data_IF_268980673528
#
_entry.id   IF_268980673528
#
_cell.length_a   1.000
_cell.length_b   1.000
_cell.length_c   1.000
_cell.angle_alpha   90.00
_cell.angle_beta   90.00
_cell.angle_gamma   90.00
#
_symmetry.space_group_name_H-M   'P 1'
#
loop_
_entity.id
_entity.type
_entity.pdbx_description
1 polymer ?
#
# COMPACT_ATOMS: atom_id res chain seq x y z
N UNK A 1 77.79 -43.66 72.99
CA UNK A 1 76.62 -43.61 72.40
C UNK A 1 75.12 -43.55 72.92
N UNK A 2 74.41 -42.86 73.43
CA UNK A 2 72.95 -42.53 73.18
C UNK A 2 72.44 -41.07 73.48
N UNK A 3 71.66 -40.90 72.17
CA UNK A 3 70.72 -39.38 71.85
C UNK A 3 70.03 -39.57 73.01
N UNK A 4 69.18 -38.85 73.79
CA UNK A 4 68.22 -38.67 74.45
C UNK A 4 67.15 -37.52 73.77
N UNK A 5 66.55 -37.96 72.95
CA UNK A 5 65.70 -36.71 72.03
C UNK A 5 64.09 -36.27 73.21
N UNK A 6 64.15 -34.93 73.26
CA UNK A 6 63.20 -34.62 73.75
C UNK A 6 61.60 -34.50 72.73
N UNK A 7 60.95 -35.22 73.02
CA UNK A 7 59.32 -34.77 72.43
C UNK A 7 59.10 -33.85 72.96
N UNK A 8 58.74 -32.51 72.11
CA UNK A 8 57.89 -31.33 72.75
C UNK A 8 56.06 -32.03 72.53
N UNK A 9 55.40 -31.59 73.49
CA UNK A 9 54.21 -32.29 72.96
C UNK A 9 53.39 -30.97 72.63
N UNK A 10 52.95 -30.74 71.36
CA UNK A 10 52.50 -29.76 71.09
C UNK A 10 51.19 -29.41 71.25
N UNK A 11 50.90 -28.64 71.05
CA UNK A 11 49.39 -28.27 71.64
C UNK A 11 48.47 -27.88 70.79
N UNK A 12 47.15 -28.27 70.83
CA UNK A 12 46.37 -28.34 69.72
C UNK A 12 45.75 -26.77 69.00
N UNK A 13 46.29 -25.97 69.26
CA UNK A 13 45.51 -24.70 69.10
C UNK A 13 45.60 -24.61 67.26
N UNK A 14 46.66 -25.28 65.93
CA UNK A 14 46.63 -25.60 64.85
C UNK A 14 45.22 -25.71 64.59
N UNK A 15 45.10 -26.72 64.80
CA UNK A 15 43.63 -27.38 64.84
C UNK A 15 42.29 -26.12 64.74
N UNK A 16 41.89 -25.55 64.96
CA UNK A 16 41.31 -24.63 65.89
C UNK A 16 41.34 -22.95 64.79
N UNK A 17 42.40 -22.62 64.30
CA UNK A 17 42.99 -22.14 63.10
C UNK A 17 42.56 -22.30 61.85
N UNK A 18 42.99 -23.49 61.86
CA UNK A 18 43.03 -24.69 60.59
C UNK A 18 40.96 -24.28 60.20
N UNK A 19 40.46 -24.82 60.89
CA UNK A 19 38.89 -25.12 61.35
C UNK A 19 38.55 -23.81 60.85
N UNK A 20 38.97 -22.81 61.51
CA UNK A 20 38.08 -21.16 61.25
C UNK A 20 38.91 -20.47 59.65
N UNK A 21 39.57 -21.31 59.26
CA UNK A 21 40.52 -20.57 57.91
C UNK A 21 39.25 -21.30 56.81
N UNK A 22 39.21 -22.78 56.76
CA UNK A 22 38.10 -23.81 56.18
C UNK A 22 37.04 -23.14 56.27
N UNK A 23 36.37 -23.02 57.34
CA UNK A 23 34.88 -22.68 57.38
C UNK A 23 34.98 -20.91 56.52
N UNK A 24 36.11 -20.31 56.86
CA UNK A 24 35.99 -19.16 56.28
C UNK A 24 36.22 -19.64 54.68
N UNK A 25 36.67 -20.15 54.14
CA UNK A 25 37.18 -20.77 52.89
C UNK A 25 35.37 -21.29 52.08
N UNK A 26 34.91 -22.21 52.64
CA UNK A 26 33.63 -22.78 52.59
C UNK A 26 32.58 -21.77 52.30
N UNK A 27 32.39 -20.48 53.58
CA UNK A 27 31.34 -19.43 53.47
C UNK A 27 31.78 -18.21 52.13
N UNK A 28 33.04 -18.42 51.81
CA UNK A 28 33.48 -17.81 51.03
C UNK A 28 33.46 -18.61 49.60
N UNK A 29 33.54 -19.85 48.92
CA UNK A 29 33.07 -20.45 48.16
C UNK A 29 31.54 -20.48 47.87
N UNK A 30 30.80 -21.07 48.90
CA UNK A 30 29.26 -20.40 49.03
C UNK A 30 28.68 -19.01 48.94
N UNK A 31 29.32 -17.88 48.96
CA UNK A 31 28.92 -16.55 48.37
C UNK A 31 29.56 -16.43 47.13
N UNK A 32 30.53 -16.96 46.34
CA UNK A 32 30.57 -17.20 44.83
C UNK A 32 29.77 -17.70 43.89
N UNK A 33 29.07 -18.86 44.50
CA UNK A 33 28.46 -19.95 43.97
C UNK A 33 27.32 -19.26 43.88
N UNK A 34 26.75 -18.68 44.88
CA UNK A 34 25.60 -17.70 44.94
C UNK A 34 25.63 -16.32 43.97
N UNK A 35 26.64 -15.83 44.20
CA UNK A 35 26.97 -14.76 43.15
C UNK A 35 26.78 -14.96 41.96
N UNK A 36 27.44 -16.48 41.14
CA UNK A 36 27.21 -16.69 40.31
C UNK A 36 25.78 -17.04 39.57
N UNK A 37 25.09 -17.87 40.36
CA UNK A 37 24.25 -17.79 39.82
C UNK A 37 22.87 -16.85 39.57
N UNK A 38 23.15 -15.13 40.68
CA UNK A 38 22.88 -14.58 40.48
C UNK A 38 23.03 -13.64 39.24
N UNK A 39 24.21 -13.41 38.57
CA UNK A 39 24.69 -13.35 37.66
C UNK A 39 24.49 -13.93 36.15
N UNK A 40 24.07 -15.63 36.25
CA UNK A 40 23.52 -16.22 35.59
C UNK A 40 22.41 -15.93 34.78
N UNK A 41 21.66 -15.74 35.97
CA UNK A 41 20.17 -15.78 35.73
C UNK A 41 19.98 -14.08 35.34
N UNK A 42 20.61 -13.15 35.90
CA UNK A 42 20.59 -11.72 35.41
C UNK A 42 20.99 -12.08 33.35
N UNK A 43 22.46 -11.81 33.48
CA UNK A 43 23.04 -12.67 32.01
C UNK A 43 21.53 -13.23 31.22
N UNK A 44 21.15 -14.27 31.59
CA UNK A 44 19.43 -15.49 31.13
C UNK A 44 18.98 -14.30 31.02
N UNK A 45 18.08 -13.55 31.73
CA UNK A 45 16.97 -12.47 31.72
C UNK A 45 17.49 -11.71 30.65
N UNK A 46 18.65 -10.86 30.66
CA UNK A 46 18.89 -10.09 29.58
C UNK A 46 18.82 -10.26 28.62
N UNK A 47 19.24 -11.51 27.87
CA UNK A 47 19.43 -11.98 26.70
C UNK A 47 17.76 -12.46 26.09
N UNK A 48 17.02 -12.99 26.88
CA UNK A 48 15.97 -13.16 27.34
C UNK A 48 14.68 -11.58 26.69
N UNK A 49 15.24 -10.71 27.15
CA UNK A 49 14.31 -9.68 27.11
C UNK A 49 14.44 -8.57 25.47
N UNK A 50 16.10 -9.00 25.47
CA UNK A 50 16.79 -8.38 24.14
C UNK A 50 16.24 -9.15 23.01
N UNK A 51 15.77 -10.84 23.35
CA UNK A 51 15.64 -11.68 22.29
C UNK A 51 13.63 -11.11 22.05
N UNK A 52 13.02 -11.13 23.39
CA UNK A 52 11.68 -10.51 23.29
C UNK A 52 11.40 -9.41 22.48
N UNK A 53 12.46 -7.74 23.16
CA UNK A 53 12.22 -7.03 22.35
C UNK A 53 12.37 -6.87 20.86
N UNK A 54 13.84 -7.94 20.47
CA UNK A 54 13.65 -7.51 19.04
C UNK A 54 12.95 -8.38 18.14
N UNK A 55 12.08 -9.38 18.82
CA UNK A 55 11.07 -10.36 18.08
C UNK A 55 9.64 -9.23 17.96
N UNK A 56 9.86 -8.36 18.88
CA UNK A 56 8.66 -7.67 18.74
C UNK A 56 8.81 -6.82 17.94
N UNK A 57 9.78 -6.36 17.55
CA UNK A 57 10.12 -5.09 16.49
C UNK A 57 10.13 -5.62 15.18
N UNK A 58 10.52 -6.99 15.31
CA UNK A 58 10.57 -7.82 13.54
C UNK A 58 8.69 -8.14 13.20
N UNK A 59 8.77 -7.87 14.52
CA UNK A 59 6.81 -8.14 14.23
C UNK A 59 6.36 -7.28 13.57
N UNK A 60 6.57 -6.28 14.47
CA UNK A 60 5.91 -4.68 14.10
C UNK A 60 6.35 -4.01 12.66
N UNK A 61 7.84 -4.51 12.29
CA UNK A 61 7.94 -5.01 10.56
C UNK A 61 7.50 -5.63 9.83
N UNK A 62 7.42 -6.60 9.86
CA UNK A 62 6.04 -7.72 8.97
C UNK A 62 5.11 -7.07 8.70
N UNK A 63 3.96 -6.29 9.93
CA UNK A 63 3.00 -5.97 9.95
C UNK A 63 3.14 -4.27 8.70
N UNK A 64 4.31 -3.37 8.95
CA UNK A 64 4.12 -2.46 8.10
C UNK A 64 4.33 -2.98 6.74
N UNK A 65 5.19 -3.85 6.65
CA UNK A 65 5.45 -4.45 5.23
C UNK A 65 4.40 -4.73 4.70
N UNK A 66 3.43 -5.86 5.09
CA UNK A 66 2.35 -6.66 4.91
C UNK A 66 1.40 -5.56 4.32
N UNK A 67 1.27 -4.35 5.19
CA UNK A 67 0.31 -3.10 4.43
C UNK A 67 1.48 -2.05 3.38
N UNK A 68 2.31 -2.12 3.22
CA UNK A 68 2.87 -1.77 2.13
C UNK A 68 2.40 -2.70 1.05
N UNK A 69 2.75 -4.18 0.91
CA UNK A 69 2.36 -4.70 -0.03
C UNK A 69 0.26 -4.58 -0.37
N UNK A 70 0.05 -4.50 0.60
CA UNK A 70 -1.51 -4.50 0.35
C UNK A 70 -1.66 -3.38 -0.42
N UNK A 71 -1.00 -1.86 0.16
CA UNK A 71 -1.42 -0.81 -0.77
C UNK A 71 -0.75 -0.99 -2.30
N UNK A 72 0.37 -1.57 -2.56
CA UNK A 72 1.21 -1.86 -3.54
C UNK A 72 0.42 -2.70 -4.71
N UNK A 73 -0.77 -3.69 -4.08
CA UNK A 73 -1.09 -4.74 -4.87
C UNK A 73 -2.88 -3.51 -5.38
N UNK A 74 -2.87 -2.46 -4.21
CA UNK A 74 -4.17 -2.04 -4.28
C UNK A 74 -4.45 -1.04 -5.58
N UNK A 75 -2.97 -0.51 -5.52
CA UNK A 75 -1.95 0.18 -7.25
C UNK A 75 -2.12 -0.74 -8.43
N UNK A 76 -1.59 -1.94 -8.36
CA UNK A 76 -1.86 -2.97 -9.33
C UNK A 76 -3.45 -3.05 -9.66
N UNK A 77 -4.13 -3.22 -9.19
CA UNK A 77 -5.38 -3.44 -9.05
C UNK A 77 -5.93 -2.21 -9.90
N UNK A 78 -5.72 -0.97 -9.35
CA UNK A 78 -6.42 -0.26 -9.57
C UNK A 78 -5.73 0.00 -11.36
N UNK A 79 -4.82 -0.13 -11.55
CA UNK A 79 -4.51 0.17 -13.24
C UNK A 79 -4.80 -1.22 -13.88
N UNK A 80 -5.05 -2.69 -13.54
CA UNK A 80 -5.96 -3.23 -14.00
C UNK A 80 -7.57 -2.96 -14.44
N UNK A 81 -7.92 -2.52 -13.32
CA UNK A 81 -9.91 -1.45 -13.65
C UNK A 81 -9.30 -0.25 -14.54
N UNK A 82 -8.19 0.25 -14.74
CA UNK A 82 -8.10 1.06 -15.65
C UNK A 82 -7.90 0.72 -17.27
N UNK A 83 -7.56 -0.23 -17.28
CA UNK A 83 -7.45 -1.15 -18.68
C UNK A 83 -8.73 -1.83 -18.86
N UNK A 84 -9.46 -2.26 -17.84
CA UNK A 84 -10.99 -3.10 -18.22
C UNK A 84 -11.88 -1.84 -18.86
N UNK A 85 -11.81 -0.80 -17.55
CA UNK A 85 -12.75 0.27 -18.17
C UNK A 85 -12.21 0.97 -19.92
N UNK A 86 -11.08 1.15 -20.03
CA UNK A 86 -11.00 1.34 -21.27
C UNK A 86 -10.97 0.47 -22.66
N UNK A 87 -10.95 -0.93 -22.28
CA UNK A 87 -11.47 -2.00 -22.71
C UNK A 87 -12.58 -1.92 -23.61
N UNK A 88 -13.88 -1.41 -22.11
CA UNK A 88 -15.30 -1.40 -22.38
C UNK A 88 -16.12 -0.50 -23.12
N UNK A 89 -14.90 0.86 -22.44
CA UNK A 89 -15.41 1.77 -23.69
C UNK A 89 -14.73 1.66 -25.71
N UNK A 90 -13.79 1.04 -25.59
CA UNK A 90 -13.77 0.36 -26.90
C UNK A 90 -14.29 -0.33 -27.40
N UNK A 91 -14.74 -1.30 -26.88
CA UNK A 91 -15.83 -2.47 -26.85
C UNK A 91 -17.51 -1.40 -27.72
N UNK A 92 -17.56 -0.54 -26.79
CA UNK A 92 -18.92 0.17 -27.08
C UNK A 92 -18.44 1.07 -27.74
N UNK A 93 -17.25 1.42 -28.75
CA UNK A 93 -16.88 2.38 -29.31
C UNK A 93 -16.86 1.39 -30.96
N UNK A 94 -16.82 0.10 -30.70
CA UNK A 94 -16.70 -0.67 -31.95
C UNK A 94 -17.91 -0.93 -32.37
N UNK A 95 -18.83 -1.66 -30.92
CA UNK A 95 -20.55 -1.75 -31.55
C UNK A 95 -21.30 -0.55 -32.41
N UNK A 96 -21.06 0.90 -32.10
CA UNK A 96 -21.70 1.87 -32.40
C UNK A 96 -21.18 2.54 -34.05
N UNK A 97 -19.66 2.22 -34.30
CA UNK A 97 -18.83 2.01 -35.59
C UNK A 97 -19.59 1.40 -36.28
N UNK A 98 -19.88 0.00 -36.16
CA UNK A 98 -20.34 -1.01 -36.62
C UNK A 98 -21.79 -0.80 -37.26
N UNK A 99 -22.59 -0.41 -36.55
CA UNK A 99 -23.77 0.22 -36.22
C UNK A 99 -23.49 1.42 -37.39
N UNK A 100 -22.57 2.38 -37.33
CA UNK A 100 -22.83 3.66 -38.42
C UNK A 100 -22.12 3.07 -39.29
N UNK A 101 -21.53 2.28 -40.07
CA UNK A 101 -20.95 1.82 -41.30
C UNK A 101 -21.74 0.80 -42.03
N UNK A 102 -22.60 0.23 -40.95
CA UNK A 102 -24.17 -0.84 -41.85
C UNK A 102 -25.04 0.86 -42.27
N UNK A 103 -25.00 1.86 -41.66
CA UNK A 103 -25.91 2.79 -42.27
C UNK A 103 -25.04 3.56 -43.61
N UNK A 104 -23.96 3.46 -43.46
CA UNK A 104 -22.92 4.29 -44.69
C UNK A 104 -22.82 5.53 -44.21
N UNK A 105 -22.97 5.11 -42.87
CA UNK A 105 -22.82 7.28 -42.43
C UNK A 105 -21.14 7.18 -42.00
N UNK A 106 -20.47 7.89 -42.12
CA UNK A 106 -20.80 8.21 -43.84
C UNK A 106 -20.50 6.82 -44.64
N UNK A 107 -20.55 7.47 -45.83
CA UNK A 107 -20.20 6.02 -46.80
C UNK A 107 -18.30 5.55 -46.73
N UNK A 108 -18.45 4.11 -46.66
CA UNK A 108 -17.37 3.93 -46.49
C UNK A 108 -16.07 4.25 -47.99
N UNK A 109 -16.58 3.97 -48.95
CA UNK A 109 -16.47 4.70 -50.13
C UNK A 109 -15.47 5.82 -49.70
N UNK A 110 -16.43 6.96 -49.65
CA UNK A 110 -15.91 8.67 -49.41
C UNK A 110 -15.11 8.53 -48.34
N UNK A 111 -14.77 7.76 -47.13
CA UNK A 111 -13.61 7.85 -46.71
C UNK A 111 -12.74 7.22 -47.07
N UNK A 112 -12.66 6.06 -47.90
CA UNK A 112 -12.29 5.79 -48.91
C UNK A 112 -11.17 6.75 -49.56
N UNK A 113 -11.90 7.62 -50.20
CA UNK A 113 -11.46 8.86 -51.55
C UNK A 113 -10.75 9.92 -50.53
N UNK A 114 -11.00 9.98 -50.01
CA UNK A 114 -10.49 11.20 -48.87
C UNK A 114 -9.27 11.17 -48.03
N UNK A 115 -9.29 9.91 -47.77
CA UNK A 115 -8.27 9.84 -46.31
C UNK A 115 -7.43 8.43 -46.67
N UNK A 116 -7.84 8.03 -48.39
CA UNK A 116 -7.24 6.58 -48.38
C UNK A 116 -7.86 5.54 -48.53
N UNK A 117 -7.77 4.27 -49.37
CA UNK A 117 -8.85 3.17 -49.23
C UNK A 117 -8.73 2.35 -48.03
N UNK A 118 -7.22 1.65 -47.03
CA UNK A 118 -7.11 1.76 -45.80
C UNK A 118 -8.22 2.31 -44.90
N UNK A 119 -8.55 3.45 -45.33
CA UNK A 119 -9.29 4.33 -44.17
C UNK A 119 -10.86 3.61 -44.38
N UNK A 120 -11.30 4.05 -45.37
CA UNK A 120 -12.81 3.24 -46.04
C UNK A 120 -12.46 1.77 -45.60
N UNK A 121 -11.89 0.95 -45.97
CA UNK A 121 -11.99 -0.66 -45.79
C UNK A 121 -11.85 -0.57 -43.75
N UNK A 122 -11.11 -0.09 -43.16
CA UNK A 122 -10.66 -0.40 -41.98
C UNK A 122 -12.32 -0.04 -40.99
N UNK A 123 -12.82 1.63 -41.82
CA UNK A 123 -13.87 1.64 -41.34
C UNK A 123 -15.38 0.76 -41.87
N UNK A 124 -15.36 -0.12 -42.96
CA UNK A 124 -16.15 -1.14 -42.99
C UNK A 124 -16.16 -2.38 -42.16
N UNK A 125 -14.52 -2.44 -41.77
CA UNK A 125 -14.32 -3.77 -41.20
C UNK A 125 -14.79 -3.93 -40.01
N UNK A 126 -14.87 -2.72 -39.45
CA UNK A 126 -15.29 -2.46 -37.91
C UNK A 126 -16.49 -3.63 -37.44
N UNK A 127 -15.75 -4.45 -36.58
CA UNK A 127 -16.92 -5.50 -35.49
C UNK A 127 -17.11 -4.98 -34.42
N UNK A 128 -18.18 -4.69 -33.95
CA UNK A 128 -18.62 -5.08 -32.53
C UNK A 128 -17.86 -6.23 -31.78
N UNK A 129 -18.13 -6.23 -30.59
CA UNK A 129 -17.65 -7.25 -29.77
C UNK A 129 -18.79 -7.63 -29.07
N UNK A 130 -19.99 -8.54 -29.28
CA UNK A 130 -21.12 -9.28 -28.82
C UNK A 130 -20.84 -10.12 -27.33
N UNK A 131 -21.24 -9.06 -26.87
CA UNK A 131 -20.65 -9.94 -25.08
C UNK A 131 -19.59 -9.33 -24.25
N UNK A 132 -18.84 -8.51 -24.79
CA UNK A 132 -17.72 -8.46 -24.04
C UNK A 132 -17.79 -7.36 -23.17
N UNK A 133 -19.01 -6.58 -22.98
CA UNK A 133 -19.25 -5.49 -21.99
C UNK A 133 -19.53 -6.59 -20.83
N UNK A 134 -20.33 -7.47 -20.86
CA UNK A 134 -20.91 -8.42 -19.60
C UNK A 134 -19.65 -8.94 -18.97
N UNK A 135 -18.85 -9.60 -19.60
CA UNK A 135 -17.05 -9.96 -19.27
C UNK A 135 -16.25 -9.35 -18.37
N UNK A 136 -16.10 -7.95 -19.40
CA UNK A 136 -15.83 -6.63 -18.68
C UNK A 136 -16.01 -6.34 -17.20
N UNK A 137 -17.09 -6.20 -17.55
CA UNK A 137 -18.20 -5.34 -15.73
C UNK A 137 -17.68 -6.56 -14.75
N UNK A 138 -18.07 -8.11 -14.81
CA UNK A 138 -17.41 -8.86 -14.35
C UNK A 138 -16.01 -8.75 -13.23
N UNK A 139 -15.36 -8.98 -14.66
CA UNK A 139 -13.81 -8.55 -14.52
C UNK A 139 -13.35 -7.18 -13.39
N UNK A 140 -14.10 -6.12 -13.65
CA UNK A 140 -13.81 -5.02 -13.27
C UNK A 140 -14.36 -4.99 -11.50
N UNK A 141 -16.12 -6.14 -11.34
CA UNK A 141 -16.75 -5.85 -10.13
C UNK A 141 -15.59 -6.86 -9.06
N UNK A 142 -14.76 -7.94 -9.80
CA UNK A 142 -13.85 -8.90 -9.47
C UNK A 142 -12.69 -8.34 -8.53
N UNK A 143 -12.06 -7.18 -9.33
CA UNK A 143 -10.89 -6.39 -9.27
C UNK A 143 -11.47 -5.67 -7.85
N UNK A 144 -12.92 -5.03 -8.21
CA UNK A 144 -13.37 -3.86 -7.12
C UNK A 144 -13.32 -4.78 -5.73
N UNK A 145 -14.07 -6.02 -5.64
CA UNK A 145 -14.08 -6.37 -4.39
C UNK A 145 -12.82 -7.08 -4.05
N UNK A 146 -12.00 -7.52 -4.45
CA UNK A 146 -10.96 -7.93 -3.96
C UNK A 146 -10.26 -6.59 -3.01
N UNK A 147 -10.42 -5.59 -3.83
CA UNK A 147 -9.50 -3.91 -3.43
C UNK A 147 -10.72 -3.99 -2.14
N UNK A 148 -11.62 -3.94 -2.10
CA UNK A 148 -11.95 -3.13 -0.62
C UNK A 148 -12.61 -4.32 0.14
N UNK A 149 -13.14 -5.79 0.29
CA UNK A 149 -13.21 -6.87 0.73
C UNK A 149 -11.89 -7.47 1.12
N UNK A 150 -10.98 -7.81 0.21
CA UNK A 150 -9.36 -8.04 0.97
C UNK A 150 -8.28 -7.21 0.82
N UNK A 151 -7.87 -6.32 0.08
CA UNK A 151 -7.06 -5.73 0.42
C UNK A 151 -6.77 -4.46 1.54
N UNK A 152 -8.12 -3.85 1.69
CA UNK A 152 -8.41 -2.92 2.41
C UNK A 152 -8.44 -3.21 4.04
N UNK A 153 -9.18 -4.53 3.77
CA UNK A 153 -9.46 -5.24 5.29
C UNK A 153 -8.34 -6.11 5.97
N UNK A 154 -7.31 -6.10 5.78
CA UNK A 154 -5.98 -6.79 5.21
C UNK A 154 -5.26 -5.94 6.06
N UNK A 155 -5.22 -4.61 5.18
CA UNK A 155 -4.22 -3.17 6.03
C UNK A 155 -4.79 -2.95 6.84
N UNK A 156 -6.14 -3.11 7.30
CA UNK A 156 -7.17 -2.43 8.43
C UNK A 156 -6.67 -3.20 9.56
N UNK A 157 -6.65 -4.69 9.45
CA UNK A 157 -6.52 -5.83 10.37
C UNK A 157 -4.92 -5.87 10.81
N UNK A 158 -4.08 -5.71 9.88
CA UNK A 158 -2.52 -5.74 10.45
C UNK A 158 -2.27 -4.36 11.02
N UNK A 159 -2.74 -3.26 10.61
CA UNK A 159 -2.93 -1.73 11.53
C UNK A 159 -3.32 -1.72 12.88
N UNK A 160 -4.62 -2.54 12.76
CA UNK A 160 -4.99 -2.48 14.50
C UNK A 160 -4.20 -3.77 15.50
N UNK A 161 -4.04 -4.76 14.89
CA UNK A 161 -3.29 -6.06 15.36
C UNK A 161 -2.28 -5.93 15.92
N UNK A 162 -1.55 -5.14 15.29
CA UNK A 162 0.10 -4.77 15.63
C UNK A 162 0.71 -4.63 16.73
N UNK A 163 -0.33 -4.03 17.54
CA UNK A 163 0.34 -4.01 19.22
C UNK A 163 -0.30 -4.96 19.78
N UNK A 164 -1.09 -5.65 19.67
CA UNK A 164 -1.59 -7.06 20.79
C UNK A 164 -0.81 -8.05 20.34
N UNK A 165 -0.65 -8.16 18.92
CA UNK A 165 0.45 -9.07 18.21
C UNK A 165 1.73 -9.73 18.79
N UNK A 166 2.21 -8.23 18.60
CA UNK A 166 3.49 -7.55 19.34
C UNK A 166 4.10 -7.96 20.57
N UNK A 167 2.94 -7.69 21.40
CA UNK A 167 2.94 -8.07 23.09
C UNK A 167 3.03 -9.87 23.65
N UNK A 168 1.53 -10.36 22.45
CA UNK A 168 1.76 -11.77 22.59
C UNK A 168 3.10 -12.35 21.86
N UNK A 169 3.49 -12.06 20.94
CA UNK A 169 5.51 -12.90 20.33
C UNK A 169 6.26 -12.39 21.31
N UNK A 170 6.60 -10.94 21.80
CA UNK A 170 7.34 -11.09 23.42
C UNK A 170 7.24 -11.52 24.46
N UNK A 171 6.04 -11.87 24.91
CA UNK A 171 5.48 -13.15 26.01
C UNK A 171 6.04 -14.23 25.92
N UNK A 172 6.03 -14.82 24.64
CA UNK A 172 5.77 -16.08 24.17
C UNK A 172 7.65 -16.33 24.07
N UNK A 173 7.89 -15.65 23.52
CA UNK A 173 9.39 -15.66 23.50
C UNK A 173 10.35 -15.46 24.75
N UNK A 174 9.85 -14.82 25.48
CA UNK A 174 10.07 -14.67 27.12
C UNK A 174 10.22 -15.81 27.15
N UNK A 175 8.90 -16.55 27.82
CA UNK A 175 8.42 -17.46 28.29
C UNK A 175 9.28 -18.89 27.73
N UNK A 176 9.53 -18.72 26.36
CA UNK A 176 10.39 -20.06 26.11
C UNK A 176 12.18 -19.88 26.21
N UNK A 177 12.18 -18.67 26.80
CA UNK A 177 13.98 -18.77 26.87
C UNK A 177 14.04 -19.57 28.27
N UNK A 178 12.99 -19.07 28.83
CA UNK A 178 12.91 -20.24 30.56
C UNK A 178 12.09 -21.48 31.03
N UNK A 179 11.42 -21.91 29.91
CA UNK A 179 10.74 -23.71 29.39
C UNK A 179 11.17 -24.60 29.11
N UNK A 180 12.91 -24.20 28.64
CA UNK A 180 13.96 -25.10 27.79
C UNK A 180 14.90 -26.36 28.80
N UNK A 181 14.46 -26.07 30.27
CA UNK A 181 14.78 -27.13 31.11
C UNK A 181 14.39 -28.39 31.87
N UNK A 182 13.40 -28.50 30.72
CA UNK A 182 12.41 -29.81 31.46
C UNK A 182 13.37 -30.83 30.04
N UNK A 183 14.32 -30.87 30.09
CA UNK A 183 14.32 -31.99 28.59
C UNK A 183 14.67 -33.44 29.25
N UNK A 184 13.78 -34.10 29.76
CA UNK A 184 13.87 -35.29 29.93
C UNK A 184 13.84 -35.82 28.19
N UNK A 185 14.77 -37.29 28.05
CA UNK A 185 15.14 -37.26 26.74
C UNK A 185 14.26 -37.64 25.73
N UNK A 186 12.86 -37.42 25.31
CA UNK A 186 11.75 -37.78 24.69
C UNK A 186 11.19 -36.92 23.96
N UNK A 187 11.20 -36.96 22.85
CA UNK A 187 11.19 -35.86 21.68
C UNK A 187 9.93 -35.75 21.48
N UNK A 188 9.21 -34.97 22.29
CA UNK A 188 8.10 -34.10 21.87
C UNK A 188 8.37 -32.72 22.34
N UNK A 189 8.61 -31.50 21.94
CA UNK A 189 8.53 -30.06 22.45
C UNK A 189 7.22 -30.09 22.43
N UNK A 190 6.43 -30.16 23.27
CA UNK A 190 4.89 -29.35 23.44
C UNK A 190 5.45 -28.06 24.51
N UNK A 191 5.13 -27.06 23.74
CA UNK A 191 5.68 -25.48 24.40
C UNK A 191 4.40 -26.04 24.94
N UNK A 192 4.62 -26.06 26.54
CA UNK A 192 3.42 -25.74 27.38
C UNK A 192 3.57 -24.05 27.93
N UNK A 193 2.28 -23.62 27.76
CA UNK A 193 2.38 -22.34 27.96
C UNK A 193 1.57 -21.82 29.59
N UNK A 194 2.33 -22.83 30.05
CA UNK A 194 2.33 -22.46 31.55
C UNK A 194 2.96 -21.09 31.89
N UNK A 195 2.52 -19.82 32.04
CA UNK A 195 3.44 -18.71 32.63
C UNK A 195 4.20 -19.28 33.79
N UNK A 196 5.36 -19.12 33.78
CA UNK A 196 6.58 -19.50 35.10
C UNK A 196 6.04 -17.98 35.75
N UNK A 197 5.56 -18.84 37.46
CA UNK A 197 5.52 -18.16 38.11
C UNK A 197 6.68 -17.03 38.65
N UNK A 198 6.03 -15.77 38.95
CA UNK A 198 7.30 -14.50 39.27
C UNK A 198 8.12 -13.87 37.86
N UNK A 199 7.46 -14.41 36.80
CA UNK A 199 8.22 -13.86 35.37
C UNK A 199 7.42 -12.74 34.54
N UNK A 200 7.23 -11.03 34.44
CA UNK A 200 6.57 -10.89 33.83
C UNK A 200 7.07 -9.70 32.72
N UNK A 201 6.46 -9.50 31.53
CA UNK A 201 7.11 -8.12 31.01
C UNK A 201 6.00 -7.11 30.91
N UNK A 202 6.67 -5.78 30.83
CA UNK A 202 6.18 -5.05 30.94
C UNK A 202 6.84 -3.88 29.62
N UNK A 203 5.48 -2.99 28.93
CA UNK A 203 5.90 -1.46 28.08
C UNK A 203 6.12 -0.73 28.88
N UNK A 204 7.51 -0.05 28.87
CA UNK A 204 7.62 1.23 29.62
C UNK A 204 6.97 2.21 28.74
N UNK A 205 7.79 2.66 27.10
CA UNK A 205 7.75 3.51 26.35
C UNK A 205 7.40 2.82 25.24
N UNK A 206 6.23 3.38 24.30
CA UNK A 206 5.70 3.13 23.62
C UNK A 206 5.55 4.08 22.38
N UNK A 207 6.23 4.23 21.22
CA UNK A 207 5.63 5.27 19.87
C UNK A 207 4.47 4.81 19.07
N UNK A 208 3.70 4.32 19.00
CA UNK A 208 2.92 3.55 18.68
C UNK A 208 1.97 4.39 18.05
N UNK A 209 1.41 4.86 19.05
CA UNK A 209 0.13 5.50 19.37
C UNK A 209 0.15 6.55 17.92
N UNK A 210 -0.77 6.99 17.05
CA UNK A 210 -0.59 7.89 16.17
C UNK A 210 0.85 7.34 15.22
N UNK A 211 1.03 6.22 15.32
CA UNK A 211 2.17 6.06 14.22
C UNK A 211 1.97 5.83 12.57
N UNK A 212 0.64 4.78 12.44
CA UNK A 212 -0.33 4.45 11.59
C UNK A 212 -1.47 5.03 11.24
N UNK A 213 -1.68 6.23 10.22
CA UNK A 213 -3.03 6.66 10.30
C UNK A 213 -3.67 5.85 8.94
N UNK A 214 -5.11 5.87 9.16
CA UNK A 214 -5.76 5.95 8.08
C UNK A 214 -6.59 6.77 7.21
N UNK A 215 -6.39 7.02 5.57
CA UNK A 215 -6.24 7.89 5.10
C UNK A 215 -7.56 7.60 4.06
N UNK A 216 -8.53 8.67 4.17
CA UNK A 216 -9.75 8.26 3.21
C UNK A 216 -9.51 8.53 1.73
N UNK A 217 -10.55 7.94 0.69
CA UNK A 217 -10.02 7.78 -0.32
C UNK A 217 -10.72 9.09 -1.12
N UNK A 218 -10.01 9.38 -1.96
CA UNK A 218 -9.86 11.02 -2.36
C UNK A 218 -8.51 11.21 -3.78
N UNK A 219 -9.41 12.09 -4.81
CA UNK A 219 -8.33 12.00 -5.89
C UNK A 219 -6.84 13.04 -5.52
N UNK A 220 -6.85 13.59 -4.22
CA UNK A 220 -5.69 14.26 -3.89
C UNK A 220 -4.75 13.24 -3.22
N UNK A 221 -5.29 12.04 -2.70
CA UNK A 221 -4.77 11.05 -2.15
C UNK A 221 -3.76 10.36 -2.60
N UNK A 222 -2.49 10.18 -1.44
CA UNK A 222 -1.30 9.41 -2.14
C UNK A 222 -1.10 8.12 -3.09
N UNK A 223 -2.09 7.51 -2.74
CA UNK A 223 -2.66 6.37 -3.50
C UNK A 223 -3.38 6.90 -4.61
N UNK A 224 -4.18 7.27 -4.81
CA UNK A 224 -4.83 8.03 -6.23
C UNK A 224 -3.06 9.00 -6.77
N UNK A 225 -2.52 9.49 -6.58
CA UNK A 225 -1.13 9.49 -7.43
C UNK A 225 -0.39 8.53 -7.80
N UNK A 226 -0.19 7.69 -6.38
CA UNK A 226 0.96 6.79 -7.06
C UNK A 226 -0.29 5.56 -8.13
N UNK A 227 -1.28 5.57 -8.40
CA UNK A 227 -2.60 5.13 -9.38
C UNK A 227 -2.37 5.04 -9.99
N UNK A 228 -2.30 6.65 -10.63
CA UNK A 228 -2.05 7.59 -11.64
C UNK A 228 -0.93 7.45 -12.48
N UNK A 229 0.28 7.71 -11.46
CA UNK A 229 1.68 7.65 -12.05
C UNK A 229 1.85 5.69 -12.68
N UNK A 230 1.79 5.13 -11.96
CA UNK A 230 1.59 3.72 -12.38
C UNK A 230 0.74 3.25 -13.61
N UNK A 231 -0.29 4.22 -13.84
CA UNK A 231 -1.37 3.70 -15.04
C UNK A 231 -0.66 4.57 -16.79
N UNK A 232 0.22 5.98 -15.80
CA UNK A 232 0.80 6.23 -17.10
C UNK A 232 2.08 5.99 -17.75
N UNK A 233 2.67 4.31 -17.25
CA UNK A 233 3.53 4.02 -17.84
C UNK A 233 2.99 3.11 -18.95
N UNK A 234 1.54 2.67 -19.41
CA UNK A 234 0.93 1.87 -20.16
C UNK A 234 0.31 2.84 -21.32
N UNK A 235 0.95 2.56 -22.25
CA UNK A 235 0.59 3.62 -23.69
C UNK A 235 -0.85 3.55 -24.35
N UNK A 236 -1.45 2.29 -23.87
CA UNK A 236 -3.12 2.07 -23.98
C UNK A 236 -3.53 2.98 -22.86
N UNK A 237 -3.62 3.28 -21.96
CA UNK A 237 -4.06 4.02 -21.02
C UNK A 237 -4.03 5.56 -21.42
N UNK A 238 -2.57 5.78 -22.10
CA UNK A 238 -2.77 7.11 -23.08
C UNK A 238 -3.52 7.65 -23.21
N UNK A 239 -3.73 9.13 -24.13
CA UNK A 239 -4.42 9.86 -24.88
C UNK A 239 -4.10 8.78 -26.38
N UNK A 240 -5.67 8.78 -26.86
CA UNK A 240 -5.70 8.13 -28.00
C UNK A 240 -5.81 8.84 -28.95
N UNK A 241 -5.64 9.89 -28.79
CA UNK A 241 -5.67 11.20 -29.87
C UNK A 241 -4.86 11.01 -31.37
N UNK A 242 -6.29 11.15 -32.33
CA UNK A 242 -5.30 11.35 -33.74
C UNK A 242 -6.22 11.39 -34.52
N UNK A 243 -5.44 13.03 -35.10
CA UNK A 243 -6.16 14.05 -36.09
C UNK A 243 -5.43 13.07 -38.02
N UNK A 244 -5.74 12.57 -38.76
CA UNK A 244 -5.95 12.51 -40.27
C UNK A 244 -6.24 13.50 -40.93
N UNK A 245 -5.96 14.33 -41.59
CA UNK A 245 -6.47 15.45 -42.81
C UNK A 245 -6.19 14.79 -43.47
N UNK A 246 -7.25 15.18 -44.83
CA UNK A 246 -7.09 14.50 -46.50
C UNK A 246 -6.01 15.27 -47.41
N UNK A 247 -5.89 14.58 -48.14
CA UNK A 247 -4.64 15.66 -49.15
C UNK A 247 -5.19 16.60 -49.94
N UNK A 248 -6.53 16.57 -50.15
CA UNK A 248 -6.60 17.46 -51.46
C UNK A 248 -7.75 18.86 -50.71
N UNK A 249 -7.52 20.25 -51.48
CA UNK A 249 -7.96 21.56 -51.24
C UNK A 249 -9.56 20.95 -51.28
N UNK A 250 -10.52 21.37 -50.44
CA UNK A 250 -12.22 21.16 -51.14
C UNK A 250 -12.52 21.91 -51.05
N UNK A 251 -12.27 22.99 -49.98
CA UNK A 251 -13.31 24.55 -50.84
C UNK A 251 -11.78 25.62 -51.70
N UNK A 252 -12.04 26.05 -52.41
CA UNK A 252 -11.41 27.54 -53.04
C UNK A 252 -11.71 28.70 -51.58
N UNK A 253 -12.72 28.76 -51.19
CA UNK A 253 -12.91 29.69 -50.03
C UNK A 253 -12.44 29.46 -48.65
N UNK A 254 -11.58 28.01 -48.49
CA UNK A 254 -11.19 27.79 -47.51
C UNK A 254 -9.65 26.88 -47.87
N UNK A 255 -8.56 27.51 -48.06
CA UNK A 255 -7.74 26.70 -49.14
C UNK A 255 -6.67 26.43 -48.20
N UNK A 256 -7.01 26.70 -46.53
CA UNK A 256 -6.23 26.43 -45.82
C UNK A 256 -6.54 25.11 -45.07
N UNK A 257 -7.66 24.89 -45.25
CA UNK A 257 -8.47 23.88 -44.37
C UNK A 257 -8.81 22.55 -45.49
N UNK A 258 -8.85 21.18 -44.35
CA UNK A 258 -9.05 19.67 -45.07
C UNK A 258 -10.29 19.24 -43.99
N UNK A 259 -10.64 17.93 -45.06
CA UNK A 259 -11.34 17.40 -44.43
C UNK A 259 -10.57 16.52 -43.47
N UNK A 260 -11.35 16.08 -42.34
CA UNK A 260 -10.33 15.64 -41.00
C UNK A 260 -10.97 14.12 -40.53
N UNK A 261 -9.92 13.35 -40.60
CA UNK A 261 -10.83 12.05 -40.25
C UNK A 261 -10.26 12.26 -38.03
N UNK A 262 -11.25 12.68 -37.52
CA UNK A 262 -10.46 12.39 -35.86
C UNK A 262 -11.29 11.31 -35.04
N UNK A 263 -9.82 11.03 -34.29
CA UNK A 263 -10.44 9.79 -33.01
C UNK A 263 -9.69 10.76 -31.98
N UNK A 264 -10.42 10.35 -31.02
CA UNK A 264 -10.29 10.82 -29.87
C UNK A 264 -10.20 9.38 -28.48
N UNK A 265 -9.49 9.61 -27.97
CA UNK A 265 -9.93 8.66 -26.76
C UNK A 265 -8.90 9.21 -25.23
N UNK A 266 -9.55 8.53 -24.31
CA UNK A 266 -8.78 8.85 -23.17
C UNK A 266 -9.21 8.30 -22.00
N UNK A 267 -8.19 7.92 -21.48
CA UNK A 267 -8.84 6.84 -19.67
C UNK A 267 -8.15 7.95 -18.92
N UNK A 268 -9.27 8.05 -17.52
CA UNK A 268 -8.76 9.43 -16.31
C UNK A 268 -8.99 8.79 -15.13
N UNK A 269 -8.88 8.94 -14.14
CA UNK A 269 -9.00 8.36 -12.87
C UNK A 269 -10.32 10.13 -12.09
N UNK A 270 -11.48 9.86 -11.80
CA UNK A 270 -12.33 11.02 -11.76
C UNK A 270 -12.41 11.24 -10.29
N UNK A 271 -12.71 12.36 -9.74
CA UNK A 271 -12.33 13.15 -8.51
C UNK A 271 -12.90 12.08 -7.28
N UNK A 272 -13.69 11.33 -7.87
CA UNK A 272 -15.08 10.32 -6.47
C UNK A 272 -13.82 9.26 -7.08
N UNK A 273 -12.43 9.01 -7.29
CA UNK A 273 -11.54 7.96 -7.35
C UNK A 273 -12.31 6.89 -8.18
N UNK A 274 -13.11 6.38 -9.04
CA UNK A 274 -13.16 6.25 -10.23
C UNK A 274 -12.77 6.40 -11.82
N UNK A 275 -12.02 5.25 -12.69
CA UNK A 275 -11.98 5.18 -13.54
C UNK A 275 -12.55 5.31 -14.64
N UNK A 276 -12.29 5.85 -15.32
CA UNK A 276 -13.25 6.06 -16.55
C UNK A 276 -12.21 6.50 -17.91
N UNK A 277 -13.28 6.00 -19.16
CA UNK A 277 -12.39 6.38 -20.26
C UNK A 277 -13.60 6.52 -21.38
N UNK A 278 -13.41 7.22 -22.80
CA UNK A 278 -14.03 7.30 -23.52
C UNK A 278 -12.99 6.79 -25.18
N UNK A 279 -13.60 6.71 -25.98
CA UNK A 279 -13.31 6.20 -27.63
C UNK A 279 -14.04 6.62 -28.36
N UNK A 280 -13.96 7.78 -29.18
CA UNK A 280 -14.41 8.48 -30.48
C UNK A 280 -13.78 8.13 -31.65
N UNK A 281 -14.75 8.10 -32.69
CA UNK A 281 -13.30 8.40 -34.23
C UNK A 281 -15.47 9.50 -34.74
N UNK A 282 -14.71 10.47 -35.19
CA UNK A 282 -15.50 11.58 -36.20
C UNK A 282 -14.98 11.76 -37.34
N UNK A 283 -15.71 11.89 -38.29
CA UNK A 283 -15.55 12.49 -39.88
C UNK A 283 -15.30 13.99 -40.36
N UNK A 284 -14.83 14.80 -39.60
CA UNK A 284 -15.03 16.51 -39.68
C UNK A 284 -15.11 16.47 -41.30
N UNK A 285 -16.43 16.81 -41.62
CA UNK A 285 -16.29 17.41 -43.40
C UNK A 285 -15.88 18.98 -43.40
N UNK A 286 -15.45 19.53 -43.90
CA UNK A 286 -15.26 20.95 -44.27
C UNK A 286 -16.03 21.45 -45.14
N UNK A 287 -16.98 22.77 -44.96
CA UNK A 287 -18.13 22.98 -45.47
C UNK A 287 -18.27 24.43 -45.23
N UNK A 288 -18.83 25.20 -45.69
CA UNK A 288 -18.89 26.83 -45.69
C UNK A 288 -20.34 27.04 -45.97
N UNK A 289 -20.67 28.33 -45.07
CA UNK A 289 -21.88 28.78 -46.06
C UNK A 289 -21.71 30.35 -45.55
N UNK A 290 -22.65 31.20 -46.47
CA UNK A 290 -22.50 32.45 -45.89
C UNK A 290 -22.71 33.34 -44.76
N UNK A 291 -23.15 32.62 -43.77
CA UNK A 291 -23.72 33.03 -42.38
C UNK A 291 -22.02 33.24 -41.69
N UNK A 292 -21.56 32.19 -41.30
CA UNK A 292 -20.73 31.50 -40.88
C UNK A 292 -19.31 31.48 -40.93
N UNK A 293 -19.17 31.10 -42.74
CA UNK A 293 -17.77 31.07 -43.02
C UNK A 293 -17.45 29.85 -43.52
N UNK A 294 -16.11 29.45 -43.23
CA UNK A 294 -16.04 28.02 -43.67
C UNK A 294 -15.92 27.09 -41.97
N UNK A 295 -16.66 25.87 -41.86
CA UNK A 295 -16.66 24.64 -40.70
C UNK A 295 -16.63 23.80 -40.83
N UNK A 296 -16.22 23.14 -39.66
CA UNK A 296 -16.46 21.67 -39.87
C UNK A 296 -17.74 20.84 -39.39
N UNK A 297 -17.94 20.07 -40.20
CA UNK A 297 -19.52 19.41 -39.96
C UNK A 297 -19.34 17.86 -39.23
N UNK A 298 -19.70 18.44 -38.31
CA UNK A 298 -19.17 16.26 -37.28
C UNK A 298 -19.93 15.68 -38.27
N UNK A 299 -19.81 14.34 -38.55
CA UNK A 299 -20.25 13.20 -38.74
C UNK A 299 -19.61 12.07 -37.79
N UNK A 300 -20.45 11.72 -37.16
CA UNK A 300 -20.24 11.08 -35.76
C UNK A 300 -19.83 9.76 -35.99
N UNK A 301 -18.92 8.81 -35.98
CA UNK A 301 -18.56 7.39 -36.70
C UNK A 301 -18.83 6.42 -35.78
N UNK A 302 -18.25 6.68 -34.76
CA UNK A 302 -18.19 5.28 -33.82
C UNK A 302 -18.02 6.67 -32.17
N UNK A 303 -18.54 5.79 -30.88
CA UNK A 303 -18.54 6.24 -29.85
C UNK A 303 -18.75 5.17 -28.58
N UNK A 304 -17.75 5.33 -27.48
CA UNK A 304 -17.76 4.73 -26.85
C UNK A 304 -17.77 5.35 -25.34
N UNK A 305 -18.39 4.88 -24.26
CA UNK A 305 -17.72 5.54 -22.96
C UNK A 305 -18.21 4.34 -21.81
N UNK A 306 -16.58 4.31 -20.82
CA UNK A 306 -17.04 3.69 -19.95
C UNK A 306 -17.07 4.75 -18.89
N UNK A 307 -18.17 5.40 -18.44
CA UNK A 307 -18.25 6.18 -17.23
C UNK A 307 -19.43 5.79 -16.28
N UNK A 308 -19.00 5.89 -14.88
CA UNK A 308 -20.12 6.03 -13.96
C UNK A 308 -21.33 7.23 -14.05
N UNK A 309 -22.65 7.11 -14.15
CA UNK A 309 -23.48 7.91 -14.30
C UNK A 309 -23.29 9.49 -13.10
N UNK A 310 -22.82 8.64 -12.14
CA UNK A 310 -22.49 9.72 -11.30
C UNK A 310 -21.20 10.63 -11.21
N UNK A 311 -20.17 10.03 -11.55
CA UNK A 311 -18.79 10.61 -12.03
C UNK A 311 -18.90 11.99 -13.14
N UNK A 312 -18.52 13.13 -12.66
CA UNK A 312 -18.17 13.79 -13.51
C UNK A 312 -17.14 13.97 -14.90
N UNK A 313 -17.61 13.84 -16.07
CA UNK A 313 -16.71 13.93 -17.33
C UNK A 313 -15.22 14.99 -16.93
N UNK A 314 -14.55 14.86 -17.54
CA UNK A 314 -13.27 16.05 -17.20
C UNK A 314 -13.73 17.18 -18.14
N UNK A 315 -13.49 18.49 -17.80
CA UNK A 315 -14.16 19.53 -18.35
C UNK A 315 -13.15 19.65 -20.01
N UNK A 316 -12.37 19.22 -20.49
CA UNK A 316 -11.58 18.68 -21.96
C UNK A 316 -12.51 17.70 -22.24
N UNK A 317 -13.48 17.46 -21.91
CA UNK A 317 -14.41 16.47 -22.49
C UNK A 317 -15.74 16.83 -23.15
N UNK A 318 -16.05 17.72 -23.99
CA UNK A 318 -16.55 18.70 -24.42
C UNK A 318 -18.11 17.72 -25.12
N UNK A 319 -19.36 18.40 -24.66
CA UNK A 319 -20.14 16.90 -25.12
C UNK A 319 -21.54 18.18 -25.16
N UNK A 320 -22.64 18.12 -25.48
CA UNK A 320 -24.02 18.36 -25.27
C UNK A 320 -24.79 16.75 -24.50
N UNK A 321 -25.80 17.47 -23.66
CA UNK A 321 -26.77 16.56 -22.66
C UNK A 321 -27.58 16.17 -23.81
N UNK A 322 -28.35 17.12 -24.58
CA UNK A 322 -29.59 16.19 -25.69
C UNK A 322 -28.79 16.82 -27.01
N UNK A 323 -28.18 15.65 -27.48
CA UNK A 323 -28.00 16.40 -28.62
C UNK A 323 -29.49 14.86 -29.78
N UNK A 324 -29.41 16.32 -30.68
CA UNK A 324 -30.78 15.41 -31.97
C UNK A 324 -30.27 13.98 -32.17
N UNK A 325 -31.18 13.28 -32.65
CA UNK A 325 -30.89 11.66 -33.19
C UNK A 325 -29.93 11.74 -34.68
N UNK A 326 -30.27 12.83 -35.25
CA UNK A 326 -29.77 13.19 -36.59
C UNK A 326 -30.50 14.75 -36.80
N UNK A 327 -30.04 15.53 -37.80
CA UNK A 327 -30.23 16.55 -38.38
C UNK A 327 -30.85 16.87 -39.58
N UNK A 328 -31.85 16.18 -39.88
CA UNK A 328 -33.06 16.20 -40.60
C UNK A 328 -33.70 17.32 -40.45
N UNK A 329 -33.93 17.52 -39.29
CA UNK A 329 -35.33 18.77 -38.92
C UNK A 329 -34.13 19.69 -38.27
N UNK A 330 -33.06 20.26 -38.30
CA UNK A 330 -32.46 21.33 -38.16
C UNK A 330 -30.46 20.68 -38.37
N UNK A 331 -30.42 22.37 -39.07
CA UNK A 331 -29.00 22.61 -39.60
C UNK A 331 -27.74 22.53 -38.59
N UNK A 332 -27.34 21.80 -38.45
CA UNK A 332 -25.92 21.06 -37.21
C UNK A 332 -25.53 22.97 -37.06
N UNK A 333 -24.66 23.70 -37.59
CA UNK A 333 -24.49 24.54 -37.21
C UNK A 333 -24.99 25.78 -36.56
N UNK A 334 -26.85 25.47 -36.78
CA UNK A 334 -27.58 26.37 -35.96
C UNK A 334 -27.45 25.72 -34.57
N UNK A 335 -27.85 24.58 -34.68
CA UNK A 335 -27.96 23.62 -33.40
C UNK A 335 -26.98 23.60 -32.10
N UNK A 336 -25.63 23.78 -33.06
CA UNK A 336 -24.65 24.20 -32.45
C UNK A 336 -24.57 25.50 -31.68
N UNK A 337 -24.87 26.39 -32.06
CA UNK A 337 -24.49 27.58 -31.72
C UNK A 337 -25.52 27.95 -31.05
N UNK A 338 -27.05 27.19 -31.05
CA UNK A 338 -28.04 27.76 -29.82
C UNK A 338 -28.01 26.69 -28.58
N UNK A 339 -27.32 25.72 -28.96
CA UNK A 339 -27.38 24.87 -27.60
C UNK A 339 -26.43 24.29 -27.03
N UNK A 340 -24.73 23.92 -27.83
CA UNK A 340 -23.38 23.63 -27.79
C UNK A 340 -22.83 24.72 -27.76
N UNK A 341 -22.45 25.48 -27.98
CA UNK A 341 -21.37 26.59 -28.09
C UNK A 341 -19.74 26.48 -28.30
N UNK A 342 -20.03 25.17 -29.01
CA UNK A 342 -18.90 24.56 -29.97
C UNK A 342 -17.73 25.33 -30.61
N UNK A 343 -16.80 25.87 -30.54
CA UNK A 343 -16.16 25.94 -31.64
C UNK A 343 -16.19 25.08 -33.28
N UNK A 344 -16.54 25.72 -34.17
CA UNK A 344 -16.55 24.36 -35.87
C UNK A 344 -15.64 24.89 -36.60
N UNK A 345 -14.30 25.67 -36.11
CA UNK A 345 -13.38 25.40 -36.98
C UNK A 345 -12.42 25.18 -36.17
N UNK A 346 -11.87 25.45 -35.10
CA UNK A 346 -11.44 25.34 -34.09
C UNK A 346 -11.17 23.90 -33.48
N UNK A 347 -10.25 23.43 -32.91
CA UNK A 347 -10.11 21.99 -31.86
C UNK A 347 -10.09 20.75 -32.90
N UNK A 348 -9.63 19.67 -31.95
CA UNK A 348 -9.73 18.55 -32.47
C UNK A 348 -10.00 17.29 -31.97
N UNK A 349 -11.20 17.80 -31.15
CA UNK A 349 -12.69 16.95 -30.55
C UNK A 349 -13.15 16.65 -31.54
N UNK A 350 -14.22 14.98 -30.78
CA UNK A 350 -15.60 15.04 -31.38
C UNK A 350 -16.83 15.08 -30.56
N UNK A 351 -17.08 16.06 -30.05
CA UNK A 351 -18.58 16.25 -29.78
C UNK A 351 -19.16 16.03 -30.12
N UNK A 352 -20.04 15.84 -30.52
CA UNK A 352 -21.25 15.24 -30.86
C UNK A 352 -20.75 13.74 -30.49
N UNK A 353 -19.71 13.05 -31.36
CA UNK A 353 -19.99 11.58 -30.79
C UNK A 353 -19.70 11.12 -29.51
N UNK A 354 -19.40 12.39 -28.60
CA UNK A 354 -18.89 12.34 -27.32
C UNK A 354 -20.46 12.32 -26.34
N UNK A 355 -21.15 13.08 -26.98
CA UNK A 355 -22.39 13.92 -26.56
C UNK A 355 -23.86 12.20 -27.10
N UNK A 356 -23.45 11.54 -27.60
CA UNK A 356 -24.10 10.88 -27.90
C UNK A 356 -23.72 9.49 -27.26
N UNK A 357 -22.01 9.09 -27.09
CA UNK A 357 -21.37 8.36 -25.85
C UNK A 357 -22.34 8.73 -24.62
N UNK A 358 -22.21 9.98 -24.11
CA UNK A 358 -23.14 9.96 -22.68
C UNK A 358 -24.47 9.82 -22.64
N UNK A 359 -24.99 10.22 -24.12
CA UNK A 359 -26.55 9.59 -23.57
C UNK A 359 -26.89 8.19 -23.84
N UNK A 360 -25.55 7.64 -24.40
CA UNK A 360 -26.49 5.92 -24.37
C UNK A 360 -25.43 5.07 -23.06
N UNK A 361 -24.45 5.98 -22.58
CA UNK A 361 -23.42 5.02 -21.86
C UNK A 361 -24.19 4.85 -20.55
N UNK A 362 -24.57 4.24 -19.91
CA UNK A 362 -24.06 3.63 -18.63
C UNK A 362 -24.13 2.37 -18.15
N UNK A 363 -22.74 1.56 -17.54
CA UNK A 363 -22.51 1.80 -16.03
C UNK A 363 -20.79 1.90 -16.28
N UNK A 364 -20.31 2.29 -15.68
CA UNK A 364 -18.89 1.29 -14.39
C UNK A 364 -19.46 1.74 -13.31
N UNK A 365 -19.59 0.15 -12.61
CA UNK A 365 -19.47 0.22 -11.34
C UNK A 365 -18.34 -0.35 -10.99
N UNK A 366 -17.94 0.61 -10.03
CA UNK A 366 -16.54 0.27 -9.12
C UNK A 366 -16.56 1.14 -7.67
N UNK A 367 -16.63 0.94 -6.58
CA UNK A 367 -16.23 1.66 -5.56
C UNK A 367 -15.46 2.95 -5.54
N UNK A 368 -14.37 3.06 -5.98
CA UNK A 368 -13.69 4.23 -6.43
C UNK A 368 -12.21 3.55 -5.89
N UNK A 369 -11.72 4.24 -5.35
CA UNK A 369 -9.96 4.13 -4.88
C UNK A 369 -10.81 3.93 -3.04
N UNK A 370 -9.95 2.71 -2.94
CA UNK A 370 -10.26 2.28 -1.31
C UNK A 370 -9.22 3.26 -0.19
N UNK A 371 -10.08 3.46 0.98
CA UNK A 371 -9.20 3.97 2.23
C UNK A 371 -7.47 2.80 2.18
N UNK A 372 -6.99 3.68 2.50
CA UNK A 372 -5.90 3.05 3.17
C UNK A 372 -5.12 3.04 4.24
N UNK A 373 -3.77 2.54 4.17
CA UNK A 373 -3.07 3.03 5.74
C UNK A 373 -1.77 3.34 5.27
N UNK A 374 -0.97 4.12 5.88
CA UNK A 374 0.31 5.22 5.86
C UNK A 374 0.62 5.55 7.09
N UNK A 375 1.82 5.70 6.81
CA UNK A 375 2.57 6.96 8.22
C UNK A 375 2.30 8.07 8.32
N UNK A 376 2.02 8.45 9.55
CA UNK A 376 1.65 9.84 10.14
C UNK A 376 2.13 10.89 9.35
N UNK A 377 2.16 12.42 8.79
CA UNK A 377 3.48 12.79 8.27
C UNK A 377 4.43 13.13 8.98
N UNK A 378 3.77 13.56 10.47
CA UNK A 378 4.82 13.77 11.98
C UNK A 378 5.41 12.96 12.06
N UNK A 379 5.45 11.56 11.70
CA UNK A 379 6.22 10.28 12.20
C UNK A 379 7.30 9.97 10.88
N UNK A 380 7.38 10.48 9.82
CA UNK A 380 7.53 9.62 8.77
C UNK A 380 9.19 9.93 8.72
N UNK A 381 10.10 11.18 9.97
CA UNK A 381 11.20 10.41 9.87
C UNK A 381 11.66 10.17 11.33
N UNK A 382 10.85 9.17 12.07
CA UNK A 382 11.06 8.54 13.41
C UNK A 382 10.83 6.99 13.00
N UNK A 383 11.71 6.65 13.43
CA UNK A 383 11.55 5.19 14.03
C UNK A 383 10.02 4.65 14.99
N UNK A 384 9.60 3.34 14.41
CA UNK A 384 8.54 2.99 15.55
C UNK A 384 9.67 2.34 16.82
N UNK A 385 9.47 2.77 17.90
CA UNK A 385 10.55 2.58 19.19
C UNK A 385 9.30 2.47 20.43
N UNK A 386 9.80 1.32 21.07
CA UNK A 386 9.34 0.82 22.24
C UNK A 386 10.75 0.23 23.21
N UNK A 387 10.21 0.37 24.94
CA UNK A 387 10.81 -0.28 25.76
C UNK A 387 10.75 -0.92 26.34
N UNK A 388 10.91 -2.05 26.80
CA UNK A 388 10.35 -3.26 27.94
C UNK A 388 11.46 -3.73 28.71
N UNK A 389 10.40 -3.84 29.85
CA UNK A 389 11.30 -4.81 31.21
C UNK A 389 10.77 -6.00 31.37
N UNK A 390 11.45 -6.55 31.36
CA UNK A 390 11.01 -8.13 32.40
C UNK A 390 11.55 -7.97 33.87
N UNK A 391 10.55 -8.83 34.49
CA UNK A 391 11.09 -8.82 36.05
C UNK A 391 11.21 -10.35 35.97
N UNK A 392 11.92 -11.33 36.99
CA UNK A 392 11.99 -12.29 37.05
C UNK A 392 11.54 -12.49 38.92
N UNK A 393 10.49 -12.66 39.48
CA UNK A 393 11.16 -12.95 41.14
C UNK A 393 12.13 -14.08 41.39
N UNK A 394 12.27 -14.10 42.54
CA UNK A 394 12.90 -15.50 43.12
C UNK A 394 11.98 -16.59 43.10
N UNK A 395 12.64 -17.28 42.19
CA UNK A 395 11.75 -19.10 42.00
C UNK A 395 10.91 -19.37 43.57
N UNK A 396 9.41 -19.82 43.40
CA UNK A 396 8.65 -20.11 44.06
C UNK A 396 8.76 -21.28 45.13
N UNK A 397 9.86 -20.63 46.08
CA UNK A 397 9.89 -21.20 47.62
C UNK A 397 9.12 -20.14 48.11
N UNK A 398 8.29 -21.32 48.85
CA UNK A 398 7.34 -20.77 49.90
C UNK A 398 7.88 -19.82 51.34
N UNK A 399 7.37 -18.70 51.44
CA UNK A 399 7.82 -17.69 52.30
C UNK A 399 8.26 -18.10 53.26
N UNK A 400 7.60 -19.68 53.94
CA UNK A 400 8.53 -20.13 54.77
C UNK A 400 9.96 -20.68 55.22
N UNK A 401 10.99 -20.51 54.31
CA UNK A 401 12.27 -20.37 54.45
C UNK A 401 13.10 -19.32 54.85
N UNK A 402 12.52 -18.26 55.86
CA UNK A 402 13.23 -17.82 57.25
C UNK A 402 13.36 -16.06 56.38
N UNK A 403 13.30 -15.52 57.70
CA UNK A 403 13.10 -14.31 57.34
C UNK A 403 14.98 -13.92 57.59
N UNK A 404 15.13 -12.78 56.31
CA UNK A 404 16.15 -12.55 56.11
C UNK A 404 17.57 -13.37 55.26
N UNK A 405 17.02 -13.88 54.10
CA UNK A 405 17.78 -13.97 52.91
C UNK A 405 18.04 -12.84 52.19
N UNK A 406 18.66 -11.96 52.39
CA UNK A 406 19.29 -10.81 51.55
C UNK A 406 19.61 -10.85 50.36
N UNK A 407 19.83 -12.55 49.46
CA UNK A 407 19.93 -12.06 48.31
C UNK A 407 18.55 -12.87 47.48
N UNK A 408 17.43 -12.91 47.89
CA UNK A 408 16.29 -12.98 47.31
C UNK A 408 16.01 -11.95 46.62
N UNK A 409 16.60 -11.29 45.48
CA UNK A 409 16.02 -9.96 44.92
C UNK A 409 15.88 -10.86 43.58
N UNK A 410 14.45 -9.77 43.49
CA UNK A 410 13.77 -9.78 42.23
C UNK A 410 15.24 -8.98 41.01
N UNK A 411 15.16 -10.23 39.87
CA UNK A 411 15.92 -9.46 39.02
C UNK A 411 15.23 -8.52 37.70
N UNK A 412 15.65 -7.70 36.78
CA UNK A 412 15.07 -6.67 36.50
C UNK A 412 16.15 -6.69 35.62
N UNK A 413 15.36 -6.46 33.80
CA UNK A 413 16.47 -6.47 32.87
C UNK A 413 15.52 -5.44 31.88
N UNK A 414 15.85 -4.50 30.95
CA UNK A 414 15.38 -3.55 30.10
C UNK A 414 16.17 -3.71 28.90
N UNK A 415 15.39 -3.62 27.78
CA UNK A 415 16.23 -3.29 26.42
C UNK A 415 15.26 -2.73 25.70
N UNK A 416 15.60 -1.71 24.52
CA UNK A 416 14.51 -0.94 23.41
C UNK A 416 15.16 -1.33 22.34
N UNK A 417 13.63 -1.27 21.43
CA UNK A 417 13.85 -1.85 20.16
C UNK A 417 13.03 -0.81 19.20
N UNK A 418 13.68 -1.05 17.91
CA UNK A 418 13.44 0.05 17.00
C UNK A 418 12.35 -0.82 15.52
N UNK A 419 11.69 -0.12 15.27
CA UNK A 419 11.50 -0.54 13.77
C UNK A 419 11.66 0.39 12.68
N UNK A 420 12.71 0.68 12.07
CA UNK A 420 12.75 1.53 11.22
C UNK A 420 12.71 1.38 9.57
N UNK A 421 12.40 2.62 9.07
CA UNK A 421 12.91 2.11 7.34
C UNK A 421 13.95 2.70 7.00
N UNK A 422 14.28 1.44 6.10
CA UNK A 422 15.52 1.40 5.41
C UNK A 422 15.52 0.72 3.90
N UNK A 423 16.38 1.94 2.66
CA UNK A 423 16.06 1.50 1.78
C UNK A 423 17.33 0.77 1.58
N UNK A 424 16.81 -0.33 1.09
CA UNK A 424 18.04 -1.77 0.41
C UNK A 424 19.04 -0.93 -0.39
N UNK A 425 18.60 0.21 -1.26
CA UNK A 425 20.18 0.85 -1.81
C UNK A 425 20.20 1.77 -1.56
N UNK A 426 21.13 3.07 -1.61
CA UNK A 426 21.23 4.22 -1.99
C UNK A 426 20.55 5.02 -2.89
N UNK A 427 19.98 6.17 -2.61
CA UNK A 427 19.22 6.58 -3.69
C UNK A 427 20.11 7.37 -4.40
N UNK A 428 19.63 7.05 -5.97
CA UNK A 428 20.98 7.87 -7.46
C UNK A 428 21.40 9.28 -6.91
N UNK A 429 19.74 10.13 -5.94
CA UNK A 429 20.12 11.45 -5.85
C UNK A 429 20.86 11.57 -4.12
N UNK A 430 20.91 10.85 -3.53
CA UNK A 430 21.96 10.71 -1.93
C UNK A 430 20.76 11.34 -1.05
N UNK A 431 19.36 11.34 -1.69
CA UNK A 431 18.46 11.91 -0.58
C UNK A 431 18.20 10.76 -0.21
N UNK A 432 17.29 11.02 1.31
CA UNK A 432 16.83 10.14 2.40
C UNK A 432 15.42 9.33 2.07
N UNK A 433 14.78 8.62 1.53
CA UNK A 433 13.36 8.31 1.25
C UNK A 433 12.85 8.34 2.52
N UNK A 434 11.55 8.95 2.87
CA UNK A 434 10.72 9.31 3.94
C UNK A 434 9.97 8.06 4.02
N UNK A 435 9.72 7.63 5.48
CA UNK A 435 9.29 6.39 5.66
C UNK A 435 7.59 6.32 4.96
N UNK A 436 7.42 5.42 4.47
CA UNK A 436 6.33 4.99 3.80
C UNK A 436 5.50 4.13 3.76
N UNK A 437 3.68 3.71 3.62
CA UNK A 437 3.92 2.03 3.62
C UNK A 437 3.47 1.60 1.94
N UNK A 438 3.89 2.36 1.30
CA UNK A 438 4.07 2.10 -0.26
C UNK A 438 5.27 1.35 -0.57
N UNK A 439 6.48 0.96 0.21
CA UNK A 439 7.82 0.45 0.01
C UNK A 439 7.85 -0.73 1.23
N UNK A 440 8.26 -2.15 1.54
CA UNK A 440 8.17 -3.05 2.45
C UNK A 440 9.52 -2.50 2.82
N UNK A 441 9.97 -1.62 3.31
CA UNK A 441 11.58 -1.36 3.70
C UNK A 441 12.11 -1.41 4.91
N UNK A 442 10.78 -1.68 5.78
CA UNK A 442 10.56 -1.47 7.40
C UNK A 442 11.34 -3.04 8.19
N UNK A 443 12.53 -2.91 8.86
CA UNK A 443 13.84 -3.55 9.14
C UNK A 443 13.19 -3.21 11.16
N UNK A 444 13.72 -4.50 11.72
CA UNK A 444 13.97 -4.30 13.15
C UNK A 444 15.63 -4.17 13.43
N UNK A 445 15.81 -3.35 14.66
CA UNK A 445 17.24 -3.87 15.42
C UNK A 445 17.01 -3.19 17.01
N UNK A 446 17.76 -3.73 17.95
CA UNK A 446 18.13 -3.49 19.18
C UNK A 446 18.72 -2.19 19.02
N UNK A 447 18.10 -1.30 19.92
CA UNK A 447 18.63 0.32 20.43
C UNK A 447 19.22 0.34 21.53
N UNK A 448 20.30 1.40 21.47
CA UNK A 448 20.95 1.38 23.04
C UNK A 448 19.49 2.13 23.27
N UNK A 449 19.29 1.93 25.08
CA UNK A 449 18.48 2.64 25.99
C UNK A 449 18.66 4.36 26.32
N UNK A 450 17.94 4.92 25.38
CA UNK A 450 17.84 6.40 25.54
C UNK A 450 18.16 6.40 27.34
N UNK A 451 18.62 7.54 27.60
CA UNK A 451 18.39 8.15 29.04
C UNK A 451 17.37 8.35 29.69
N UNK A 452 17.21 6.96 30.28
CA UNK A 452 16.38 6.57 31.40
C UNK A 452 16.09 7.94 32.69
N UNK A 453 15.53 8.86 32.64
CA UNK A 453 15.67 10.16 33.70
C UNK A 453 15.79 8.95 35.06
N UNK A 454 17.22 9.14 35.87
CA UNK A 454 17.75 8.09 36.88
C UNK A 454 16.58 9.03 37.97
N UNK A 455 15.53 8.13 37.60
CA UNK A 455 14.43 9.24 38.96
C UNK A 455 14.24 7.94 40.00
N UNK A 456 15.64 8.50 41.01
CA UNK A 456 15.31 8.34 42.67
C UNK A 456 15.04 6.92 43.34
N UNK A 457 16.49 6.73 43.08
CA UNK A 457 16.41 5.25 44.09
C UNK A 457 17.35 6.56 44.89
N UNK A 458 15.83 6.13 46.20
CA UNK A 458 16.61 6.80 47.59
C UNK A 458 17.79 5.83 47.93
N UNK A 459 18.26 6.80 48.64
CA UNK A 459 19.94 6.52 49.33
C UNK A 459 19.66 6.49 50.43
N UNK A 460 19.63 5.35 51.25
CA UNK A 460 19.37 5.19 52.84
C UNK A 460 20.13 6.85 53.68
#
# INVERSE_FOLDING_TARGET
MARHGHASAQRGQALVAGLVLLAGAVAALVAMHRLGRIIEQRVRLTHAVDAAAYSGALLQARHLNAIAYANRSQIAHQVAMAHLVTLAASARYLDSAQAQARRRNPPPSLLGNLFGARAGQAYRDMQGLPGAGAGLADALARHDAVVHGVLADVAAAEARDLIAERDRIMSRVLHASFSGEQADGTHTVEVVDTPLAGLSLRVLDDSAAGFIERIAPGSGSGLADAARAAARRYGFLASRDATRSGATAVLSSCPSLRNELRRGGATWLGPDGRWAAVDTQSFHALRSNRWIGCYFREYAMGWGIALDGASPPPASLRYADAPPADFSQQDFWRWVQAFAGWDLVAGTGNPLANSYGMAQGRQAAGSGLPAYHDIARSRRGLPLSFTVQARLAPNGVPETARPGNPYARTIMASSTAQTYFVRPSPSPDGRDELATLFRPYWQARLAAAGPAEEGQEGRP
#
